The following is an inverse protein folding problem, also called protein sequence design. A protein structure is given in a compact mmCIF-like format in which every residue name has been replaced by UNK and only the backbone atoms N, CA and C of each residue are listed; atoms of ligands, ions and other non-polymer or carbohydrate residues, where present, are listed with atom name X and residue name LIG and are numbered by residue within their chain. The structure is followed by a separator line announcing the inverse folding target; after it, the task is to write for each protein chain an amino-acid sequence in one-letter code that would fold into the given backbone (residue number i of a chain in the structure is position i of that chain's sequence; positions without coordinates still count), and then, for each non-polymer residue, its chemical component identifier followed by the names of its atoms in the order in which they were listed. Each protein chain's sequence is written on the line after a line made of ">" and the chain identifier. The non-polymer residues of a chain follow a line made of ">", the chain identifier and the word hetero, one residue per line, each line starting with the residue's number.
data_IF_111193490503
#
_entry.id   IF_111193490503
#
_cell.length_a   1.000
_cell.length_b   1.000
_cell.length_c   1.000
_cell.angle_alpha   90.00
_cell.angle_beta   90.00
_cell.angle_gamma   90.00
#
_symmetry.space_group_name_H-M   'P 1'
#
loop_
_entity.id
_entity.type
_entity.pdbx_description
1 polymer ?
#
# COMPACT_ATOMS: atom_id res chain seq x y z
N UNK A 1 -10.10 -11.17 15.86
CA UNK A 1 -8.73 -11.49 15.52
C UNK A 1 -7.97 -11.49 16.53
N UNK A 2 -7.76 -11.97 17.59
CA UNK A 2 -6.60 -11.89 18.75
C UNK A 2 -6.07 -12.85 18.74
N UNK A 3 -5.95 -14.18 17.87
CA UNK A 3 -5.36 -15.81 18.23
C UNK A 3 -4.22 -15.92 17.26
N UNK A 4 -3.34 -14.54 16.57
CA UNK A 4 -2.05 -15.25 15.98
C UNK A 4 -0.97 -14.68 16.34
N UNK A 5 -0.89 -14.03 17.76
CA UNK A 5 0.31 -13.09 17.99
C UNK A 5 0.85 -13.53 19.23
N UNK A 6 0.27 -14.47 19.71
CA UNK A 6 0.23 -15.78 21.41
C UNK A 6 1.17 -16.49 21.74
N UNK A 7 1.33 -17.03 20.39
CA UNK A 7 2.52 -18.54 20.23
C UNK A 7 3.93 -18.18 19.78
N UNK A 8 4.57 -17.34 19.26
CA UNK A 8 5.93 -16.75 19.30
C UNK A 8 6.73 -16.78 20.11
N UNK A 9 6.72 -16.96 21.10
CA UNK A 9 8.23 -16.91 22.02
C UNK A 9 7.81 -18.15 23.05
N UNK A 10 8.52 -19.03 22.28
CA UNK A 10 9.28 -20.17 23.06
C UNK A 10 10.12 -21.00 22.00
N UNK A 11 11.55 -20.79 22.81
CA UNK A 11 12.79 -21.02 21.96
C UNK A 11 13.72 -20.53 20.55
N UNK A 12 14.50 -20.19 21.75
CA UNK A 12 15.91 -19.85 21.20
C UNK A 12 16.42 -18.47 22.07
N UNK A 13 17.25 -18.77 22.95
CA UNK A 13 18.96 -18.32 23.51
C UNK A 13 18.87 -18.85 24.58
N UNK A 14 20.03 -19.86 24.05
CA UNK A 14 20.79 -20.47 25.28
C UNK A 14 22.21 -19.51 26.19
N UNK A 15 22.14 -19.18 27.71
CA UNK A 15 23.31 -19.01 27.86
C UNK A 15 23.37 -19.26 29.17
N UNK A 16 24.58 -20.17 30.06
CA UNK A 16 24.77 -20.85 30.40
C UNK A 16 24.59 -21.07 32.81
N UNK A 17 23.67 -21.49 32.80
CA UNK A 17 23.82 -21.54 34.61
C UNK A 17 25.37 -21.54 35.12
N UNK A 18 25.31 -20.13 35.94
CA UNK A 18 26.07 -20.53 36.82
C UNK A 18 26.61 -18.79 37.37
N UNK A 19 26.03 -18.26 38.20
CA UNK A 19 26.00 -17.38 39.28
C UNK A 19 24.93 -17.40 40.51
N UNK A 20 26.13 -17.36 41.98
CA UNK A 20 24.84 -18.10 43.19
C UNK A 20 24.41 -17.15 43.73
N UNK A 21 23.30 -17.68 44.49
CA UNK A 21 21.85 -17.17 44.81
C UNK A 21 22.64 -16.20 46.13
N UNK A 22 22.56 -14.93 45.93
CA UNK A 22 22.43 -13.69 46.76
C UNK A 22 21.07 -13.79 46.91
N UNK A 23 20.50 -13.70 48.38
CA UNK A 23 18.75 -13.20 49.12
C UNK A 23 18.85 -12.24 48.80
N UNK A 24 18.26 -11.48 47.76
CA UNK A 24 17.76 -10.39 48.58
C UNK A 24 16.36 -10.32 48.85
N UNK A 25 16.63 -9.67 49.99
CA UNK A 25 14.96 -9.73 50.78
C UNK A 25 14.31 -8.76 49.91
N UNK A 26 13.52 -8.37 49.42
CA UNK A 26 12.25 -7.86 48.66
C UNK A 26 11.15 -8.35 49.25
N UNK A 27 10.06 -7.24 50.04
CA UNK A 27 9.22 -7.68 50.45
C UNK A 27 7.90 -7.55 49.44
N UNK A 28 7.24 -8.46 49.14
CA UNK A 28 6.07 -8.70 47.90
C UNK A 28 5.71 -7.58 47.60
N UNK A 29 6.10 -6.71 47.06
CA UNK A 29 5.32 -5.54 46.10
C UNK A 29 4.30 -6.45 45.45
N UNK A 30 2.92 -5.52 46.03
CA UNK A 30 1.54 -5.89 45.41
C UNK A 30 1.62 -5.65 44.04
N UNK A 31 0.81 -7.09 43.57
CA UNK A 31 0.61 -6.52 42.16
C UNK A 31 -0.09 -5.88 41.49
N UNK A 32 -0.50 -5.09 41.97
CA UNK A 32 -1.52 -4.15 41.55
C UNK A 32 -0.88 -2.52 40.91
N UNK A 33 0.62 -2.45 40.61
CA UNK A 33 0.93 -1.41 39.82
C UNK A 33 1.19 -2.01 38.06
N UNK A 34 1.04 -3.40 38.13
CA UNK A 34 1.22 -3.31 36.80
C UNK A 34 0.65 -3.59 35.99
N UNK A 35 -1.22 -3.07 36.35
CA UNK A 35 -1.91 -3.04 35.68
C UNK A 35 -3.10 -1.68 35.58
N UNK A 36 -3.64 -1.56 34.47
CA UNK A 36 -4.50 -0.04 34.13
C UNK A 36 -5.88 -0.54 33.80
N UNK A 37 -6.65 -0.07 34.70
CA UNK A 37 -7.90 -0.44 34.68
C UNK A 37 -8.63 0.64 33.75
N UNK A 38 -8.70 0.79 32.40
CA UNK A 38 -9.49 1.64 31.93
C UNK A 38 -11.24 0.99 31.37
N UNK A 39 -11.98 1.86 30.33
CA UNK A 39 -13.29 1.26 29.88
C UNK A 39 -12.98 0.05 29.33
N UNK A 40 -11.51 -0.09 28.93
CA UNK A 40 -11.60 -1.53 27.86
C UNK A 40 -11.48 -2.61 28.97
N UNK A 41 -10.99 -2.61 30.25
CA UNK A 41 -11.08 -3.51 31.15
C UNK A 41 -9.32 -3.92 32.05
N UNK A 42 -9.03 -4.58 32.49
CA UNK A 42 -7.82 -4.56 32.90
C UNK A 42 -6.75 -5.13 32.45
N UNK A 43 -6.32 -4.18 31.11
CA UNK A 43 -4.81 -4.39 31.01
C UNK A 43 -3.45 -4.55 31.79
N UNK A 44 -2.59 -5.02 31.27
CA UNK A 44 -0.88 -4.88 31.78
C UNK A 44 -0.68 -3.35 31.39
N UNK A 45 0.35 -2.51 32.55
CA UNK A 45 0.60 -1.37 31.79
C UNK A 45 1.30 -1.44 30.72
N UNK A 46 1.52 -0.90 30.08
CA UNK A 46 2.63 -1.27 28.88
C UNK A 46 3.96 -0.56 29.87
N UNK A 47 4.76 -1.93 30.08
CA UNK A 47 6.25 -1.79 30.93
C UNK A 47 7.45 -1.00 30.06
N UNK A 48 7.03 -1.22 28.27
CA UNK A 48 7.94 -0.76 27.46
C UNK A 48 7.88 0.72 26.51
N UNK A 49 8.03 1.58 27.46
CA UNK A 49 7.61 3.10 26.11
C UNK A 49 8.04 2.30 24.38
N UNK A 50 7.10 2.12 23.26
CA UNK A 50 7.26 2.12 22.18
C UNK A 50 7.76 3.50 21.29
N UNK A 51 8.69 3.66 20.20
CA UNK A 51 8.99 4.37 19.88
C UNK A 51 8.04 5.18 19.23
N UNK A 52 6.86 5.26 18.79
CA UNK A 52 5.73 5.90 18.87
C UNK A 52 4.68 6.41 19.97
N UNK A 53 4.56 5.69 20.94
CA UNK A 53 4.47 6.39 22.29
C UNK A 53 5.24 7.55 22.94
N UNK A 54 6.30 7.05 22.28
CA UNK A 54 7.34 8.24 22.97
C UNK A 54 7.97 9.53 21.97
N UNK A 55 7.39 9.39 20.44
CA UNK A 55 7.06 10.31 19.57
C UNK A 55 6.04 11.07 19.64
N UNK A 56 4.58 10.40 20.10
CA UNK A 56 3.45 10.97 19.96
C UNK A 56 3.25 11.69 21.17
N UNK A 57 3.38 11.26 22.52
CA UNK A 57 3.19 11.89 23.98
C UNK A 57 4.44 11.87 24.70
N UNK A 58 5.74 12.03 24.31
CA UNK A 58 7.02 12.59 24.72
C UNK A 58 7.23 11.46 26.01
N UNK A 59 8.38 11.24 26.66
CA UNK A 59 8.85 10.67 27.02
C UNK A 59 8.80 10.07 28.01
N UNK A 60 7.60 11.41 29.10
CA UNK A 60 7.02 10.88 30.16
C UNK A 60 5.61 10.90 29.89
N UNK A 61 4.74 10.99 28.51
CA UNK A 61 3.52 10.74 27.96
C UNK A 61 2.35 11.84 28.83
N UNK A 62 2.85 12.73 28.63
CA UNK A 62 2.21 14.17 29.16
C UNK A 62 2.22 14.80 28.06
N UNK A 63 2.63 15.06 26.99
CA UNK A 63 2.38 15.79 25.52
C UNK A 63 1.61 15.16 24.80
N UNK A 64 0.17 16.39 24.51
CA UNK A 64 -0.85 16.25 23.79
C UNK A 64 -0.87 16.10 22.41
N UNK A 65 -0.92 14.95 21.56
CA UNK A 65 -1.10 14.72 20.08
C UNK A 65 -2.11 15.05 19.94
N UNK A 66 -2.45 15.85 18.42
CA UNK A 66 -3.35 16.79 18.06
C UNK A 66 -3.81 16.22 16.57
N UNK A 67 -4.75 16.37 16.09
CA UNK A 67 -5.00 15.69 14.96
C UNK A 67 -4.21 16.40 13.93
N UNK A 68 -3.89 17.18 14.04
CA UNK A 68 -3.01 18.32 12.78
C UNK A 68 -1.08 17.57 12.98
N UNK A 69 -1.23 17.18 14.51
CA UNK A 69 0.16 16.18 14.23
C UNK A 69 0.10 14.89 13.77
N UNK A 70 -0.93 14.31 13.97
CA UNK A 70 -1.37 13.13 13.41
C UNK A 70 -1.26 13.13 12.32
N UNK A 71 -2.08 14.29 11.27
CA UNK A 71 -2.54 14.23 10.21
C UNK A 71 -0.87 14.53 9.68
N UNK A 72 0.00 15.35 10.20
CA UNK A 72 1.41 15.57 9.40
C UNK A 72 2.13 14.09 9.81
N UNK A 73 1.75 13.79 10.75
CA UNK A 73 2.80 12.36 10.96
C UNK A 73 2.57 11.14 9.62
N UNK A 74 1.58 11.23 9.30
CA UNK A 74 0.25 10.05 8.52
C UNK A 74 1.10 10.50 7.17
N UNK A 75 0.96 12.07 6.66
CA UNK A 75 1.75 12.53 5.12
C UNK A 75 3.00 12.15 5.16
N UNK A 76 4.21 12.59 6.67
CA UNK A 76 5.41 12.53 6.23
C UNK A 76 5.68 10.54 6.25
N UNK A 77 4.90 9.71 7.24
CA UNK A 77 5.24 8.50 7.24
C UNK A 77 5.18 7.65 5.47
N UNK A 78 3.74 8.52 4.54
CA UNK A 78 3.64 8.09 3.55
C UNK A 78 4.65 8.31 2.51
N UNK A 79 5.17 9.81 2.54
CA UNK A 79 5.96 10.17 1.78
C UNK A 79 7.41 9.56 2.30
N UNK A 80 8.10 9.36 3.31
CA UNK A 80 9.03 8.34 3.35
C UNK A 80 8.96 6.91 2.71
N UNK A 81 7.95 6.21 2.82
CA UNK A 81 7.55 4.99 2.58
C UNK A 81 7.98 5.05 0.94
N UNK A 82 7.25 5.78 0.23
CA UNK A 82 7.13 6.41 -1.57
C UNK A 82 8.65 6.51 -1.66
N UNK A 83 9.62 6.92 -0.65
CA UNK A 83 10.97 7.72 -1.14
C UNK A 83 11.94 6.33 -1.21
N UNK A 84 11.69 5.67 0.04
CA UNK A 84 12.21 4.18 0.32
C UNK A 84 11.90 3.04 -1.11
N UNK A 85 10.69 3.61 -1.92
CA UNK A 85 10.29 2.79 -2.85
C UNK A 85 11.10 3.13 -4.05
N UNK A 86 11.33 4.16 -4.34
CA UNK A 86 11.66 5.06 -5.09
C UNK A 86 13.12 4.95 -5.14
N UNK A 87 13.84 4.72 -4.28
CA UNK A 87 15.18 4.92 -4.16
C UNK A 87 15.89 3.50 -4.17
N UNK A 88 15.02 2.17 -3.85
CA UNK A 88 15.49 0.90 -3.98
C UNK A 88 15.53 0.90 -5.57
N UNK A 89 14.67 1.67 -6.50
CA UNK A 89 14.84 1.23 -8.10
C UNK A 89 15.88 2.45 -8.88
N UNK A 90 15.99 3.69 -8.14
CA UNK A 90 16.68 4.73 -8.99
C UNK A 90 18.10 4.24 -8.62
N UNK A 91 18.56 3.48 -7.94
CA UNK A 91 19.93 2.78 -7.82
C UNK A 91 21.27 4.28 -7.01
N UNK A 92 20.84 5.30 -6.44
CA UNK A 92 21.82 6.34 -6.31
C UNK A 92 21.70 7.21 -7.30
N UNK A 93 20.63 7.59 -8.62
CA UNK A 93 20.39 8.20 -9.49
C UNK A 93 18.99 9.81 -8.62
N UNK A 94 18.99 10.89 -9.27
CA UNK A 94 17.88 11.53 -9.37
C UNK A 94 16.39 11.27 -9.69
N UNK A 95 16.51 10.14 -10.52
CA UNK A 95 15.31 9.83 -11.22
C UNK A 95 15.51 8.51 -11.70
N UNK A 96 14.13 7.77 -11.90
CA UNK A 96 14.09 6.48 -12.29
C UNK A 96 13.82 6.24 -13.68
N UNK A 97 13.87 4.94 -14.41
CA UNK A 97 13.86 4.86 -16.03
C UNK A 97 12.30 3.95 -15.88
N UNK A 98 11.35 4.68 -17.03
CA UNK A 98 10.21 4.60 -17.40
C UNK A 98 9.86 2.85 -16.96
N UNK A 99 11.11 2.13 -17.62
CA UNK A 99 10.73 0.43 -16.70
C UNK A 99 10.46 0.26 -15.56
N UNK A 100 11.73 1.31 -14.90
CA UNK A 100 11.64 1.07 -13.39
C UNK A 100 10.36 1.19 -12.66
N UNK A 101 9.97 2.68 -13.30
CA UNK A 101 8.37 3.10 -12.74
C UNK A 101 7.64 1.66 -13.33
N UNK A 102 7.85 1.23 -14.16
CA UNK A 102 6.31 0.20 -14.24
C UNK A 102 6.71 -1.23 -13.89
N UNK A 103 8.04 -1.61 -13.56
CA UNK A 103 8.15 -2.74 -12.36
C UNK A 103 7.88 -2.24 -11.13
N UNK A 104 7.98 -0.92 -10.49
CA UNK A 104 7.12 -0.76 -9.40
C UNK A 104 5.72 -0.72 -9.53
N UNK A 105 5.15 -0.16 -10.42
CA UNK A 105 3.62 -0.74 -10.35
C UNK A 105 3.10 -1.76 -10.87
N UNK A 106 3.59 -2.84 -11.29
CA UNK A 106 3.45 -4.21 -11.25
C UNK A 106 3.82 -5.14 -10.19
N UNK A 107 4.66 -4.69 -9.35
CA UNK A 107 5.32 -5.45 -8.09
C UNK A 107 4.01 -6.47 -7.45
N UNK A 108 2.70 -5.31 -7.30
CA UNK A 108 1.84 -6.24 -6.32
C UNK A 108 1.01 -6.88 -7.19
N UNK A 109 0.62 -6.93 -8.54
CA UNK A 109 -0.51 -7.10 -9.07
C UNK A 109 -0.30 -8.56 -9.74
N UNK A 110 -1.47 -9.39 -9.25
CA UNK A 110 -1.73 -10.67 -9.26
C UNK A 110 -1.93 -11.10 -11.11
N UNK A 111 0.03 -10.88 -11.65
CA UNK A 111 -0.15 -11.06 -12.81
C UNK A 111 1.05 -12.73 -13.13
N UNK A 112 0.97 -13.03 -14.14
CA UNK A 112 2.09 -13.77 -14.57
C UNK A 112 3.09 -14.11 -15.19
N UNK A 113 3.88 -14.59 -15.02
CA UNK A 113 5.28 -14.27 -15.49
C UNK A 113 5.74 -13.34 -16.79
N UNK A 114 4.32 -14.16 -17.59
CA UNK A 114 4.47 -13.75 -18.89
C UNK A 114 3.76 -12.29 -19.22
N UNK A 115 2.86 -12.42 -18.76
CA UNK A 115 1.93 -11.20 -18.98
C UNK A 115 2.93 -9.90 -18.01
N UNK A 116 3.74 -10.44 -17.22
CA UNK A 116 4.68 -9.23 -16.82
C UNK A 116 5.96 -8.95 -17.52
N UNK A 117 6.52 -9.96 -18.41
CA UNK A 117 7.42 -9.56 -19.37
C UNK A 117 6.67 -9.73 -20.39
N UNK A 118 5.62 -8.95 -20.80
CA UNK A 118 5.08 -8.63 -22.07
C UNK A 118 4.63 -7.27 -21.84
N UNK A 119 4.29 -6.91 -20.88
CA UNK A 119 4.48 -5.10 -20.26
C UNK A 119 5.96 -4.37 -20.53
N UNK A 120 6.50 -5.43 -19.78
CA UNK A 120 8.02 -4.84 -19.68
C UNK A 120 8.54 -4.78 -21.41
N UNK A 121 8.66 -5.61 -22.30
CA UNK A 121 8.98 -5.70 -23.69
C UNK A 121 7.87 -4.72 -24.27
N UNK A 122 6.99 -4.83 -24.28
CA UNK A 122 6.09 -3.67 -24.76
C UNK A 122 6.34 -1.93 -24.70
N UNK A 123 6.55 -1.95 -23.57
CA UNK A 123 7.29 -0.89 -23.18
C UNK A 123 8.86 -0.52 -23.63
N UNK A 124 9.85 -0.92 -23.60
CA UNK A 124 10.92 -1.33 -24.00
C UNK A 124 10.81 -0.77 -25.80
N UNK A 125 10.16 -1.84 -26.25
CA UNK A 125 10.09 -1.03 -27.72
C UNK A 125 9.17 0.38 -28.21
N UNK A 126 8.60 0.52 -27.59
CA UNK A 126 7.81 2.02 -27.47
C UNK A 126 8.43 3.15 -26.98
N UNK A 127 9.12 2.75 -25.72
CA UNK A 127 10.23 3.96 -25.18
C UNK A 127 11.39 3.99 -25.88
N UNK A 128 11.52 4.93 -26.76
CA UNK A 128 13.08 4.92 -27.16
C UNK A 128 14.06 6.10 -26.77
N UNK A 129 13.49 6.96 -26.19
CA UNK A 129 14.28 8.02 -25.42
C UNK A 129 13.53 8.33 -23.90
N UNK A 130 14.52 7.25 -22.88
CA UNK A 130 14.81 7.50 -21.52
C UNK A 130 14.66 8.97 -20.93
N UNK A 131 13.73 9.61 -20.99
CA UNK A 131 13.62 10.95 -19.66
C UNK A 131 14.00 10.96 -18.60
N UNK A 132 13.48 9.77 -17.80
CA UNK A 132 13.61 9.57 -16.61
C UNK A 132 12.73 10.28 -15.76
N UNK A 133 11.96 9.61 -14.85
CA UNK A 133 10.38 9.92 -13.89
C UNK A 133 11.25 10.12 -12.59
N UNK A 134 10.83 11.83 -12.02
CA UNK A 134 11.57 12.57 -10.88
C UNK A 134 10.91 12.01 -9.93
N UNK A 135 11.52 12.24 -8.34
CA UNK A 135 10.27 11.51 -7.45
C UNK A 135 8.89 12.32 -6.72
N UNK A 136 9.28 13.50 -7.27
CA UNK A 136 7.97 14.23 -7.36
C UNK A 136 6.82 13.82 -7.85
N UNK A 137 7.02 13.39 -9.79
CA UNK A 137 6.28 13.07 -10.38
C UNK A 137 5.90 11.36 -9.60
N UNK A 138 6.64 10.97 -9.48
CA UNK A 138 6.02 9.43 -8.86
C UNK A 138 5.35 9.65 -6.97
N UNK A 139 5.53 10.39 -6.52
CA UNK A 139 4.73 11.13 -5.36
C UNK A 139 3.40 11.52 -5.88
N UNK A 140 3.47 12.23 -6.99
CA UNK A 140 2.08 12.86 -7.36
C UNK A 140 1.08 11.74 -7.65
N UNK A 141 2.05 10.60 -8.27
CA UNK A 141 1.03 9.86 -8.97
C UNK A 141 0.56 8.96 -7.73
N UNK A 142 1.25 8.66 -7.12
CA UNK A 142 0.82 7.99 -5.94
C UNK A 142 0.15 7.86 -5.06
N UNK A 143 -0.54 9.61 -5.14
CA UNK A 143 -1.26 10.43 -4.68
C UNK A 143 -2.23 10.41 -4.63
N UNK A 144 -2.23 10.28 -6.53
CA UNK A 144 -3.41 10.20 -7.60
C UNK A 144 -4.54 8.69 -6.47
N UNK A 145 -3.39 7.67 -6.82
CA UNK A 145 -3.77 6.07 -6.81
C UNK A 145 -4.44 5.97 -5.17
N UNK A 146 -4.08 6.73 -4.22
CA UNK A 146 -4.85 6.82 -3.19
C UNK A 146 -6.32 7.45 -3.07
N UNK A 147 -6.70 8.27 -4.48
CA UNK A 147 -8.06 8.40 -4.40
C UNK A 147 -8.61 7.80 -6.24
N UNK A 148 -7.92 6.32 -5.83
CA UNK A 148 -9.04 5.98 -7.27
C UNK A 148 -10.25 5.42 -7.27
N UNK A 149 -10.70 5.73 -6.04
CA UNK A 149 -11.87 5.10 -5.97
C UNK A 149 -12.64 6.45 -6.70
N UNK A 150 -12.32 7.76 -6.18
CA UNK A 150 -13.00 8.72 -6.86
C UNK A 150 -13.33 9.10 -8.57
N UNK A 151 -11.98 8.51 -8.99
CA UNK A 151 -11.20 8.56 -10.31
C UNK A 151 -12.14 7.57 -10.96
N UNK A 152 -12.36 6.30 -10.14
CA UNK A 152 -13.29 5.33 -10.78
C UNK A 152 -14.96 5.46 -10.86
N UNK A 153 -15.42 6.59 -10.15
CA UNK A 153 -16.40 7.03 -10.26
C UNK A 153 -16.72 8.02 -10.98
N UNK A 154 -15.48 8.81 -11.49
CA UNK A 154 -15.55 9.94 -12.63
C UNK A 154 -15.52 9.05 -13.73
N UNK A 155 -14.87 8.30 -13.96
CA UNK A 155 -14.80 7.31 -15.18
C UNK A 155 -15.54 6.55 -15.52
N UNK A 156 -16.37 5.85 -14.75
CA UNK A 156 -17.55 5.11 -14.92
C UNK A 156 -18.69 6.01 -15.97
N UNK A 157 -18.76 7.37 -15.48
CA UNK A 157 -19.64 8.04 -16.30
C UNK A 157 -19.44 8.26 -18.26
N UNK A 158 -18.15 8.40 -18.06
CA UNK A 158 -17.67 8.62 -19.83
C UNK A 158 -17.43 6.80 -20.64
N UNK A 159 -17.33 5.40 -19.79
CA UNK A 159 -17.23 4.52 -20.07
C UNK A 159 -19.10 3.71 -20.10
N UNK A 160 -19.28 4.85 -19.99
CA UNK A 160 -21.22 4.14 -19.94
C UNK A 160 -21.56 4.51 -21.22
N UNK A 161 -20.73 5.64 -21.96
CA UNK A 161 -21.28 6.43 -23.21
C UNK A 161 -20.32 5.10 -24.39
N UNK A 162 -20.16 3.98 -23.84
CA UNK A 162 -18.69 3.57 -24.84
C UNK A 162 -17.13 4.26 -25.71
N UNK A 163 -17.29 5.47 -24.79
CA UNK A 163 -16.17 6.31 -24.88
C UNK A 163 -15.00 6.07 -24.20
N UNK A 164 -13.97 5.61 -25.21
CA UNK A 164 -12.51 5.50 -24.78
C UNK A 164 -12.20 6.35 -24.13
N UNK A 165 -10.71 6.26 -23.61
CA UNK A 165 -10.11 7.40 -22.68
C UNK A 165 -9.06 7.79 -23.34
N UNK A 166 -9.03 8.98 -23.61
CA UNK A 166 -7.89 9.89 -24.26
C UNK A 166 -7.02 10.25 -23.18
N UNK A 167 -5.80 10.57 -23.46
CA UNK A 167 -5.02 10.89 -22.63
C UNK A 167 -5.21 12.34 -21.97
N UNK A 168 -6.01 12.77 -22.68
CA UNK A 168 -6.65 14.40 -22.29
C UNK A 168 -7.42 14.27 -20.83
N UNK A 169 -8.65 13.39 -21.22
CA UNK A 169 -9.56 12.82 -20.53
C UNK A 169 -9.18 12.69 -19.64
N UNK A 170 -7.84 11.72 -19.66
CA UNK A 170 -7.47 11.19 -18.20
C UNK A 170 -6.89 11.94 -17.34
N UNK A 171 -6.35 13.29 -18.05
CA UNK A 171 -5.43 13.91 -17.10
C UNK A 171 -6.83 15.25 -16.34
N UNK A 172 -7.97 15.52 -17.62
CA UNK A 172 -8.73 16.20 -16.80
C UNK A 172 -9.40 15.79 -15.52
N UNK A 173 -9.50 14.28 -15.90
CA UNK A 173 -10.19 13.50 -14.63
C UNK A 173 -9.44 13.37 -13.46
N UNK A 174 -8.06 12.96 -13.67
CA UNK A 174 -7.04 13.26 -12.46
C UNK A 174 -6.91 14.65 -12.18
N UNK A 175 -6.95 15.70 -12.71
CA UNK A 175 -6.92 17.13 -11.90
C UNK A 175 -8.52 17.22 -11.38
N UNK A 176 -9.35 16.88 -11.48
CA UNK A 176 -10.60 16.98 -10.56
C UNK A 176 -10.89 15.74 -9.18
N UNK A 177 -10.21 15.09 -9.83
CA UNK A 177 -10.03 13.84 -8.61
C UNK A 177 -9.61 14.46 -7.09
N UNK A 178 -8.30 14.99 -8.09
CA UNK A 178 -6.80 15.29 -6.82
C UNK A 178 -6.58 16.71 -6.66
N UNK A 179 -6.86 17.50 -7.41
CA UNK A 179 -6.74 18.59 -7.31
C UNK A 179 -4.98 19.08 -7.85
N UNK A 180 -4.31 17.81 -8.02
CA UNK A 180 -3.18 17.64 -8.72
C UNK A 180 -3.13 17.51 -10.01
N UNK A 181 -1.90 18.30 -11.03
CA UNK A 181 -1.37 17.99 -12.43
C UNK A 181 -0.50 16.85 -12.56
N UNK A 182 -0.75 15.16 -13.53
CA UNK A 182 0.36 14.85 -13.91
C UNK A 182 1.09 15.40 -14.62
N UNK A 183 2.45 14.82 -14.96
CA UNK A 183 2.97 15.35 -16.02
C UNK A 183 2.56 14.86 -16.88
N UNK A 184 2.83 15.71 -18.29
CA UNK A 184 2.38 15.10 -19.66
C UNK A 184 3.56 13.63 -20.27
N UNK A 185 4.42 13.55 -19.66
CA UNK A 185 6.04 12.95 -19.90
C UNK A 185 5.40 11.16 -18.88
N UNK A 186 4.60 11.78 -17.80
CA UNK A 186 4.44 10.39 -17.07
C UNK A 186 2.88 9.60 -17.32
N UNK A 187 1.99 10.83 -17.75
CA UNK A 187 0.90 9.78 -18.50
C UNK A 187 1.37 9.69 -19.16
N UNK A 188 2.00 10.21 -20.91
CA UNK A 188 2.38 8.95 -21.57
C UNK A 188 2.90 7.88 -21.24
N UNK A 189 3.58 7.31 -20.35
CA UNK A 189 4.33 6.34 -19.96
C UNK A 189 3.61 5.66 -19.36
N UNK A 190 2.30 6.21 -18.45
CA UNK A 190 1.56 5.35 -17.76
C UNK A 190 0.34 4.85 -19.13
N UNK A 191 0.22 5.15 -20.05
CA UNK A 191 -0.35 4.86 -21.29
C UNK A 191 0.30 4.05 -22.11
N UNK A 192 1.68 3.84 -22.29
CA UNK A 192 2.40 3.04 -22.98
C UNK A 192 2.46 1.88 -22.41
N UNK A 193 2.47 1.62 -20.70
CA UNK A 193 2.51 0.83 -19.99
C UNK A 193 1.25 -0.03 -20.33
N UNK A 194 -0.28 0.44 -20.15
CA UNK A 194 -1.50 0.19 -20.18
C UNK A 194 -2.07 -0.34 -21.48
N UNK A 195 -1.80 0.34 -22.58
CA UNK A 195 -2.66 0.67 -23.98
C UNK A 195 -1.84 -0.57 -24.59
N UNK A 196 -3.20 -1.62 -24.63
CA UNK A 196 -2.57 -3.03 -25.12
C UNK A 196 -2.33 -2.90 -27.02
N UNK A 197 -3.45 -2.65 -27.20
CA UNK A 197 -3.58 -2.30 -29.03
C UNK A 197 -3.30 -1.11 -29.34
N UNK A 198 -2.52 -0.23 -28.30
CA UNK A 198 -1.60 0.91 -29.46
C UNK A 198 -2.84 1.86 -30.12
N UNK A 199 -3.51 1.49 -29.80
CA UNK A 199 -4.85 3.35 -30.07
C UNK A 199 -4.58 3.77 -29.39
N UNK A 200 -3.78 4.34 -28.75
CA UNK A 200 -3.64 5.63 -27.90
C UNK A 200 -5.04 5.90 -26.54
N UNK A 201 -5.77 4.83 -26.33
CA UNK A 201 -6.89 4.87 -25.51
C UNK A 201 -6.09 4.09 -24.29
N UNK A 202 -6.99 3.80 -23.86
CA UNK A 202 -6.83 2.94 -21.98
C UNK A 202 -7.87 2.37 -21.71
N UNK A 203 -7.94 0.77 -21.46
CA UNK A 203 -8.61 -0.26 -21.12
C UNK A 203 -9.13 0.49 -19.75
N UNK A 204 -9.80 0.72 -19.78
CA UNK A 204 -10.43 1.60 -18.29
C UNK A 204 -10.60 0.31 -16.94
N UNK A 205 -11.20 -1.27 -17.42
CA UNK A 205 -11.03 -2.04 -16.84
C UNK A 205 -9.59 -2.81 -16.30
N UNK A 206 -8.85 -3.03 -17.07
CA UNK A 206 -7.63 -3.42 -16.71
C UNK A 206 -6.60 -2.66 -15.76
N UNK A 207 -7.05 -1.58 -16.12
CA UNK A 207 -5.81 -0.18 -15.67
C UNK A 207 -6.49 -0.01 -14.19
N UNK A 208 -8.04 0.19 -13.95
CA UNK A 208 -8.46 -0.11 -12.45
C UNK A 208 -8.05 -1.09 -11.92
N UNK A 209 -8.12 -1.84 -12.47
CA UNK A 209 -7.99 -3.91 -11.78
C UNK A 209 -5.93 -3.63 -10.92
N UNK A 210 -5.24 -3.46 -12.22
CA UNK A 210 -4.12 -3.45 -11.72
C UNK A 210 -4.18 -1.83 -10.29
N UNK A 211 -4.00 -0.94 -10.56
CA UNK A 211 -4.07 -0.07 -10.08
C UNK A 211 -4.51 -0.17 -8.86
N UNK A 212 -5.40 -1.36 -8.70
CA UNK A 212 -6.27 -1.31 -7.03
C UNK A 212 -5.25 -2.03 -6.44
N UNK A 213 -5.52 -3.34 -7.22
CA UNK A 213 -4.06 -4.33 -6.86
C UNK A 213 -2.72 -3.42 -6.03
N UNK A 214 -2.34 -2.42 -6.80
CA UNK A 214 -1.35 -1.75 -6.09
C UNK A 214 -1.82 -0.92 -5.05
N UNK A 215 -2.61 -0.62 -5.31
CA UNK A 215 -3.20 0.48 -4.07
C UNK A 215 -2.90 -0.30 -2.26
N UNK A 216 -3.45 -1.39 -2.79
CA UNK A 216 -3.40 -2.35 -1.74
C UNK A 216 -2.02 -3.16 -0.95
N UNK A 217 -0.93 -2.40 -1.70
CA UNK A 217 0.53 -3.38 -1.62
C UNK A 217 0.40 -4.25 -0.83
N UNK A 218 -0.06 -5.35 -1.29
CA UNK A 218 -0.73 -6.81 -1.18
C UNK A 218 -1.03 -7.12 0.35
N UNK A 219 -1.45 -6.41 0.97
CA UNK A 219 -2.28 -6.38 2.14
C UNK A 219 -3.87 -6.86 2.36
N UNK A 220 -4.49 -6.50 1.09
CA UNK A 220 -5.82 -6.99 0.59
C UNK A 220 -5.54 -9.17 0.83
N UNK A 221 -5.73 -9.59 1.51
CA UNK A 221 -5.75 -10.64 1.71
C UNK A 221 -7.61 -10.81 0.46
N UNK A 222 -7.27 -11.44 -0.62
CA UNK A 222 -8.44 -11.90 -0.95
C UNK A 222 -8.79 -13.33 -0.16
N UNK A 223 -9.58 -13.31 0.56
CA UNK A 223 -10.18 -14.03 1.22
C UNK A 223 -9.83 -15.51 0.29
N UNK A 224 -9.55 -16.29 0.11
CA UNK A 224 -9.29 -17.46 -0.86
C UNK A 224 -10.83 -18.24 -1.08
N UNK A 225 -11.27 -17.69 -2.56
CA UNK A 225 -12.24 -17.98 -2.66
C UNK A 225 -11.95 -19.28 -3.20
N UNK A 226 -11.08 -20.76 -2.01
CA UNK A 226 -10.89 -21.78 -2.53
C UNK A 226 -12.18 -22.47 -1.32
N UNK A 227 -12.21 -23.94 -2.06
CA UNK A 227 -12.75 -24.60 -1.23
C UNK A 227 -14.69 -24.56 -1.49
N UNK A 228 -15.34 -25.28 -0.83
CA UNK A 228 -16.52 -25.79 -0.53
C UNK A 228 -17.60 -24.64 -0.77
N UNK A 229 -17.04 -23.23 -0.10
CA UNK A 229 -17.71 -22.03 -0.05
C UNK A 229 -17.49 -21.27 -1.04
N UNK A 230 -16.67 -21.16 -2.03
CA UNK A 230 -16.70 -20.53 -3.19
C UNK A 230 -17.28 -21.56 -4.12
N UNK A 231 -16.89 -22.90 -4.06
CA UNK A 231 -17.72 -23.51 -5.27
C UNK A 231 -19.64 -23.14 -4.84
N UNK A 232 -19.89 -23.83 -3.77
CA UNK A 232 -21.26 -23.39 -3.32
C UNK A 232 -21.65 -21.62 -4.29
N UNK A 233 -20.77 -20.40 -4.18
CA UNK A 233 -20.80 -19.18 -4.41
C UNK A 233 -20.94 -19.63 -5.96
N UNK A 234 -20.12 -19.82 -6.53
CA UNK A 234 -19.95 -20.31 -8.03
C UNK A 234 -21.30 -20.84 -8.32
N UNK A 235 -21.57 -21.77 -8.01
CA UNK A 235 -23.06 -22.49 -8.18
C UNK A 235 -24.18 -21.95 -8.50
N UNK A 236 -24.40 -21.10 -7.32
CA UNK A 236 -25.46 -20.29 -6.76
C UNK A 236 -25.78 -18.85 -7.51
N UNK A 237 -24.46 -18.33 -8.12
CA UNK A 237 -24.31 -17.39 -8.99
C UNK A 237 -24.63 -17.43 -10.44
N UNK A 238 -24.51 -19.03 -11.09
CA UNK A 238 -24.78 -19.90 -12.24
C UNK A 238 -26.19 -19.94 -12.19
N UNK A 239 -26.58 -20.28 -11.26
CA UNK A 239 -28.20 -20.73 -11.53
C UNK A 239 -28.64 -19.62 -11.09
N UNK A 240 -28.30 -18.53 -10.98
CA UNK A 240 -29.28 -17.12 -10.99
C UNK A 240 -28.87 -16.28 -12.47
N UNK A 241 -28.52 -16.80 -12.97
CA UNK A 241 -28.34 -16.33 -14.72
C UNK A 241 -29.10 -17.07 -15.26
N UNK A 242 -30.36 -16.33 -15.51
CA UNK A 242 -31.12 -17.88 -16.54
C UNK A 242 -30.43 -17.49 -18.05
N UNK A 243 -30.51 -18.39 -18.63
CA UNK A 243 -30.24 -18.92 -20.06
C UNK A 243 -31.14 -18.14 -20.92
#
# INVERSE_FOLDING_TARGET
>A
MEKIFSHAWKGKHGIPETIPREEDKRQPQPLVEDYVDDEQGLQRKHVVDTTLLVHFFGKKGKDEFRFEGFKRFMENLQTEVLELEFHEFSKGHDTITEVDFAKILLRYTHLDTNEYDMYLDRLLDRIKEEKGITFEEFRVFCQFLNNLEDFTIAMRMYTLADHSISKDEFMRAVKICTGTSLSRHLVHTVFQIFDEDGDGQLSYREFIAIMKDRLHRGFKSYAKNEGWDAFKSCVKQEMKTPV
#
